data_IF_247183493211
#
_entry.id   IF_247183493211
#
_cell.length_a   1.000
_cell.length_b   1.000
_cell.length_c   1.000
_cell.angle_alpha   90.00
_cell.angle_beta   90.00
_cell.angle_gamma   90.00
#
_symmetry.space_group_name_H-M   'P 1'
#
loop_
_entity.id
_entity.type
_entity.pdbx_description
1 polymer ?
#
# COMPACT_ATOMS: atom_id res chain seq x y z
N UNK A 1 -27.95 -18.47 -5.87
CA UNK A 1 -27.49 -17.87 -7.14
C UNK A 1 -26.50 -16.58 -6.75
N UNK A 2 -25.35 -16.42 -7.41
CA UNK A 2 -24.30 -15.69 -6.99
C UNK A 2 -24.12 -14.24 -7.44
N UNK A 3 -24.61 -13.44 -5.99
CA UNK A 3 -24.66 -12.23 -6.40
C UNK A 3 -24.07 -11.22 -6.29
N UNK A 4 -22.58 -11.76 -7.39
CA UNK A 4 -21.52 -11.38 -7.93
C UNK A 4 -21.79 -10.08 -8.76
N UNK A 5 -20.91 -8.90 -8.21
CA UNK A 5 -21.17 -7.54 -9.59
C UNK A 5 -19.95 -7.56 -10.39
N UNK A 6 -19.79 -7.31 -11.80
CA UNK A 6 -18.88 -7.13 -12.35
C UNK A 6 -18.22 -5.72 -12.07
N UNK A 7 -16.91 -5.24 -12.07
CA UNK A 7 -16.24 -4.03 -11.63
C UNK A 7 -15.12 -4.12 -11.96
N UNK A 8 -14.56 -2.67 -12.47
CA UNK A 8 -13.15 -2.73 -12.88
C UNK A 8 -12.01 -3.19 -11.75
N UNK A 9 -10.77 -3.81 -12.47
CA UNK A 9 -9.63 -3.78 -11.22
C UNK A 9 -9.02 -2.70 -10.76
N UNK A 10 -9.27 -1.96 -11.47
CA UNK A 10 -9.07 -0.25 -10.41
C UNK A 10 -10.30 -0.37 -9.33
N UNK A 11 -11.09 -0.22 -9.49
CA UNK A 11 -12.28 -0.63 -8.45
C UNK A 11 -11.75 -1.24 -7.46
N UNK A 12 -11.66 -2.33 -7.65
CA UNK A 12 -11.31 -3.83 -6.85
C UNK A 12 -10.07 -3.47 -5.67
N UNK A 13 -9.53 -2.55 -6.20
CA UNK A 13 -8.09 -2.25 -5.76
C UNK A 13 -8.53 -0.93 -4.97
N UNK A 14 -9.34 -0.13 -5.16
CA UNK A 14 -9.79 0.63 -4.14
C UNK A 14 -10.80 0.32 -2.83
N UNK A 15 -11.95 -0.77 -3.15
CA UNK A 15 -12.38 -1.71 -2.46
C UNK A 15 -11.35 -2.09 -1.33
N UNK A 16 -10.04 -2.98 -2.00
CA UNK A 16 -9.37 -3.31 -1.03
C UNK A 16 -8.56 -2.77 -0.27
N UNK A 17 -8.52 -0.97 -0.52
CA UNK A 17 -7.70 -0.29 0.30
C UNK A 17 -8.91 0.36 1.28
N UNK A 18 -10.07 0.34 0.92
CA UNK A 18 -10.85 0.78 2.01
C UNK A 18 -11.42 -0.76 2.96
N UNK A 19 -11.68 -1.40 2.39
CA UNK A 19 -11.40 -2.84 3.90
C UNK A 19 -10.16 -2.24 4.46
N UNK A 20 -8.91 -2.47 3.95
CA UNK A 20 -7.98 -2.09 4.45
C UNK A 20 -8.00 -1.21 5.89
N UNK A 21 -8.49 0.08 5.46
CA UNK A 21 -8.28 1.34 6.38
C UNK A 21 -9.54 0.42 7.35
N UNK A 22 -10.56 0.20 6.94
CA UNK A 22 -11.94 -0.27 8.10
C UNK A 22 -11.62 -1.12 8.76
N UNK A 23 -10.35 -2.62 8.41
CA UNK A 23 -10.18 -3.44 9.16
C UNK A 23 -9.00 -2.99 10.09
N UNK A 24 -8.49 -2.00 10.12
CA UNK A 24 -7.55 -1.22 10.75
C UNK A 24 -8.10 -0.25 11.93
N UNK A 25 -9.25 0.49 11.49
CA UNK A 25 -10.32 1.41 12.26
C UNK A 25 -10.88 0.25 13.68
N UNK A 26 -10.99 -0.67 13.14
CA UNK A 26 -12.29 -1.73 13.76
C UNK A 26 -10.93 -2.28 14.91
N UNK A 27 -9.71 -2.88 14.10
CA UNK A 27 -8.47 -3.60 15.06
C UNK A 27 -8.38 -2.21 16.17
N UNK A 28 -8.61 -1.34 16.04
CA UNK A 28 -8.06 0.38 17.04
C UNK A 28 -9.47 0.28 17.94
N UNK A 29 -10.21 -0.18 17.54
CA UNK A 29 -11.87 0.34 18.47
C UNK A 29 -11.52 -1.43 19.74
N UNK A 30 -11.45 -1.91 19.22
CA UNK A 30 -11.28 -3.01 19.97
C UNK A 30 -9.90 -3.11 20.94
N UNK A 31 -9.24 -2.76 20.57
CA UNK A 31 -8.00 -2.62 21.08
C UNK A 31 -8.02 -1.50 22.26
N UNK A 32 -8.30 -0.80 22.27
CA UNK A 32 -8.78 0.72 22.69
C UNK A 32 -10.13 0.66 23.96
N UNK A 33 -10.97 -0.52 23.44
CA UNK A 33 -12.27 -0.17 24.04
C UNK A 33 -12.49 -1.53 25.09
N UNK A 34 -11.76 -2.84 24.82
CA UNK A 34 -11.93 -4.39 25.27
C UNK A 34 -11.75 -3.99 27.08
N UNK A 35 -11.12 -2.76 27.10
CA UNK A 35 -10.89 -2.66 28.56
C UNK A 35 -10.50 -1.03 29.13
N UNK A 36 -12.06 -0.71 29.29
CA UNK A 36 -11.93 0.52 30.14
C UNK A 36 -12.19 0.85 31.81
N UNK A 37 -11.57 1.72 32.09
CA UNK A 37 -12.12 2.50 33.55
C UNK A 37 -13.49 2.08 33.94
N UNK A 38 -14.09 1.76 34.89
CA UNK A 38 -15.30 1.52 35.33
C UNK A 38 -15.95 2.44 35.15
N UNK A 39 -15.72 3.87 35.52
CA UNK A 39 -16.22 4.76 35.51
C UNK A 39 -16.30 5.83 34.10
N UNK A 40 -16.48 5.08 32.82
CA UNK A 40 -16.53 5.68 31.55
C UNK A 40 -17.67 5.22 30.84
N UNK A 41 -18.20 3.94 31.91
CA UNK A 41 -19.44 3.84 31.21
C UNK A 41 -20.61 4.13 31.70
N UNK A 42 -22.13 4.21 30.68
CA UNK A 42 -22.63 5.64 31.15
C UNK A 42 -23.79 5.15 32.54
N UNK A 43 -24.45 5.88 32.83
CA UNK A 43 -25.72 5.30 34.22
C UNK A 43 -26.28 4.00 34.00
N UNK A 44 -26.74 3.65 32.82
CA UNK A 44 -27.12 2.29 32.40
C UNK A 44 -26.08 0.96 32.21
N UNK A 45 -24.19 1.19 32.24
CA UNK A 45 -23.36 0.33 31.83
C UNK A 45 -22.91 -0.14 30.82
N UNK A 46 -23.31 0.89 29.47
CA UNK A 46 -23.24 0.84 28.58
C UNK A 46 -21.90 1.57 27.67
N UNK A 47 -20.83 1.11 27.50
CA UNK A 47 -19.99 1.52 26.57
C UNK A 47 -20.14 2.47 25.62
N UNK A 48 -19.78 3.18 25.03
CA UNK A 48 -20.14 4.36 23.75
C UNK A 48 -19.73 2.88 22.17
N UNK A 49 -18.86 2.09 22.77
CA UNK A 49 -18.53 1.16 21.89
C UNK A 49 -18.50 -0.45 22.02
N UNK A 50 -19.92 -1.15 21.50
CA UNK A 50 -19.91 -2.33 21.70
C UNK A 50 -18.67 -3.08 21.17
N UNK A 51 -17.70 -3.51 21.89
CA UNK A 51 -16.90 -3.84 21.45
C UNK A 51 -16.78 -5.83 20.73
N UNK A 52 -17.94 -6.53 20.72
CA UNK A 52 -18.17 -7.77 20.25
C UNK A 52 -18.97 -7.61 18.52
N UNK A 53 -19.72 -6.27 19.04
CA UNK A 53 -20.02 -5.89 17.58
C UNK A 53 -19.03 -5.28 16.33
N UNK A 54 -17.75 -4.81 17.06
CA UNK A 54 -16.91 -4.23 16.59
C UNK A 54 -15.55 -5.68 16.21
N UNK A 55 -16.12 -6.58 16.80
CA UNK A 55 -15.13 -7.96 16.55
C UNK A 55 -16.02 -8.30 15.50
N UNK A 56 -16.79 -8.97 15.91
CA UNK A 56 -17.75 -9.24 14.24
C UNK A 56 -17.53 -8.87 13.20
N UNK A 57 -17.74 -7.15 13.26
CA UNK A 57 -17.12 -6.24 12.02
C UNK A 57 -15.89 -6.73 11.25
N UNK A 58 -14.85 -6.53 12.29
CA UNK A 58 -13.77 -6.92 11.86
C UNK A 58 -13.48 -8.46 11.06
N UNK A 59 -14.17 -9.71 11.80
CA UNK A 59 -13.97 -10.80 11.51
C UNK A 59 -14.64 -10.82 9.55
N UNK A 60 -15.93 -10.64 9.56
CA UNK A 60 -16.47 -10.18 8.15
C UNK A 60 -15.49 -8.97 7.24
N UNK A 61 -14.88 -8.28 7.63
CA UNK A 61 -13.58 -7.12 6.91
C UNK A 61 -12.70 -8.45 6.33
N UNK A 62 -12.54 -8.77 7.58
CA UNK A 62 -11.14 -10.15 7.20
C UNK A 62 -11.69 -10.83 6.11
N UNK A 63 -12.76 -11.47 6.61
CA UNK A 63 -13.02 -12.40 5.37
C UNK A 63 -13.39 -11.91 3.54
N UNK A 64 -14.02 -10.35 3.69
CA UNK A 64 -14.01 -9.50 3.12
C UNK A 64 -12.50 -9.37 2.06
N UNK A 65 -11.57 -9.25 2.65
CA UNK A 65 -10.38 -8.80 2.21
C UNK A 65 -9.51 -9.80 1.75
N UNK A 66 -9.85 -10.95 2.07
CA UNK A 66 -9.15 -12.06 1.59
C UNK A 66 -9.54 -12.52 0.42
N UNK A 67 -10.76 -12.47 0.31
CA UNK A 67 -11.87 -12.74 -1.57
C UNK A 67 -11.03 -11.61 -2.07
N UNK A 68 -11.25 -10.48 -2.18
CA UNK A 68 -10.79 -9.71 -2.89
C UNK A 68 -9.13 -9.55 -3.02
N UNK A 69 -8.67 -9.53 -2.15
CA UNK A 69 -6.92 -9.85 -2.86
C UNK A 69 -6.49 -11.32 -3.42
N UNK A 70 -7.59 -12.18 -3.15
CA UNK A 70 -7.18 -13.30 -3.94
C UNK A 70 -7.73 -13.12 -5.61
N UNK A 71 -9.13 -12.60 -5.73
CA UNK A 71 -9.62 -12.25 -7.11
C UNK A 71 -8.18 -11.21 -7.69
N UNK A 72 -8.27 -9.90 -7.34
CA UNK A 72 -7.21 -8.93 -7.34
C UNK A 72 -5.87 -9.77 -8.03
N UNK A 73 -4.89 -10.50 -7.21
CA UNK A 73 -4.34 -11.44 -7.54
C UNK A 73 -4.15 -12.10 -9.06
N UNK A 74 -5.56 -13.10 -9.19
CA UNK A 74 -5.70 -13.58 -10.31
C UNK A 74 -5.93 -12.83 -11.55
N UNK A 75 -6.32 -11.57 -11.30
CA UNK A 75 -7.11 -10.53 -12.47
C UNK A 75 -5.63 -10.13 -12.71
N UNK A 76 -4.94 -10.05 -11.96
CA UNK A 76 -3.44 -8.99 -12.16
C UNK A 76 -2.38 -10.18 -12.97
N UNK A 77 -2.69 -11.45 -13.12
CA UNK A 77 -1.76 -12.23 -14.00
C UNK A 77 -1.09 -11.67 -15.07
N UNK A 78 -2.12 -11.45 -16.11
CA UNK A 78 -1.64 -10.83 -17.29
C UNK A 78 -0.51 -9.44 -17.60
N UNK A 79 -0.72 -8.98 -16.11
CA UNK A 79 0.41 -8.08 -16.39
C UNK A 79 1.56 -8.50 -14.80
N UNK A 80 1.62 -9.03 -14.32
CA UNK A 80 2.63 -9.65 -13.27
C UNK A 80 3.70 -9.02 -13.79
N UNK A 81 4.23 -9.38 -14.98
CA UNK A 81 5.63 -9.07 -14.87
C UNK A 81 6.19 -7.55 -15.01
N UNK A 82 5.25 -6.63 -15.15
CA UNK A 82 4.91 -5.17 -15.25
C UNK A 82 5.03 -4.57 -14.25
N UNK A 83 4.13 -5.08 -12.98
CA UNK A 83 4.18 -4.88 -11.94
C UNK A 83 5.43 -5.50 -10.71
N UNK A 84 6.43 -6.74 -11.54
CA UNK A 84 7.33 -6.99 -10.80
C UNK A 84 8.46 -6.14 -11.35
N UNK A 85 8.88 -5.46 -12.11
CA UNK A 85 9.67 -4.51 -12.97
C UNK A 85 9.40 -3.18 -12.56
N UNK A 86 8.12 -2.82 -11.93
CA UNK A 86 8.05 -1.54 -10.92
C UNK A 86 8.67 -1.68 -9.84
N UNK A 87 8.56 -2.69 -9.24
CA UNK A 87 9.16 -3.19 -8.32
C UNK A 87 10.82 -2.32 -8.10
N UNK A 88 11.46 -3.62 -9.43
CA UNK A 88 12.41 -3.44 -9.08
C UNK A 88 13.25 -2.08 -9.48
N UNK A 89 12.21 -1.36 -10.57
CA UNK A 89 13.19 -0.16 -10.43
C UNK A 89 12.81 0.74 -9.60
N UNK A 90 11.76 0.85 -9.25
CA UNK A 90 11.63 2.07 -7.71
C UNK A 90 12.72 1.22 -6.93
N UNK A 91 13.37 -0.25 -6.63
CA UNK A 91 14.27 -0.88 -5.53
C UNK A 91 15.64 -0.02 -6.06
N UNK A 92 15.82 0.12 -7.25
CA UNK A 92 16.73 0.40 -8.08
C UNK A 92 17.27 2.57 -7.59
N UNK A 93 16.17 2.91 -8.26
CA UNK A 93 16.06 4.29 -7.79
C UNK A 93 16.43 4.74 -6.05
N UNK A 94 15.85 3.89 -5.44
CA UNK A 94 15.96 3.98 -3.75
C UNK A 94 17.80 3.50 -3.71
N UNK A 95 18.35 2.37 -4.34
CA UNK A 95 19.63 2.45 -4.74
C UNK A 95 20.54 3.98 -4.81
N UNK A 96 20.10 3.99 -5.67
CA UNK A 96 20.84 5.02 -6.46
C UNK A 96 21.16 6.30 -5.81
N UNK A 97 19.69 6.45 -4.94
CA UNK A 97 19.44 7.88 -3.92
C UNK A 97 20.05 7.36 -2.87
N UNK A 98 20.65 6.10 -2.22
CA UNK A 98 21.63 5.96 -0.90
C UNK A 98 22.84 6.07 -1.18
N UNK A 99 23.19 6.33 -2.64
CA UNK A 99 24.42 6.29 -2.83
C UNK A 99 25.29 7.31 -2.33
N UNK A 100 26.38 7.50 -1.94
CA UNK A 100 27.49 8.53 -1.02
C UNK A 100 28.10 9.39 -2.64
N UNK A 101 28.05 10.32 -3.26
CA UNK A 101 28.01 10.99 -4.26
C UNK A 101 29.48 11.83 -3.99
N UNK A 102 29.84 11.67 -2.47
CA UNK A 102 31.22 13.00 -2.18
C UNK A 102 32.40 12.58 -2.83
N UNK A 103 32.59 13.84 -3.90
CA UNK A 103 33.83 13.74 -4.47
C UNK A 103 34.57 15.24 -4.63
N UNK A 104 35.78 14.77 -4.46
CA UNK A 104 36.69 16.07 -3.90
C UNK A 104 37.42 16.15 -2.87
N UNK A 105 37.44 17.46 -1.98
CA UNK A 105 38.13 17.76 -0.72
C UNK A 105 37.46 17.77 -0.16
N UNK A 106 36.92 17.48 1.29
CA UNK A 106 36.44 17.86 2.28
C UNK A 106 37.21 17.80 3.27
N UNK A 107 37.21 19.08 4.27
CA UNK A 107 37.58 19.02 6.16
C UNK A 107 37.52 18.26 6.90
N UNK A 108 38.29 17.14 7.44
CA UNK A 108 38.51 16.64 8.57
C UNK A 108 38.08 17.19 9.72
N UNK A 109 37.56 16.39 11.05
CA UNK A 109 37.25 16.96 12.30
C UNK A 109 38.52 17.56 12.43
N UNK A 110 40.00 16.98 12.89
CA UNK A 110 40.88 17.31 13.00
C UNK A 110 42.31 18.32 11.81
N UNK A 111 41.75 18.82 11.13
CA UNK A 111 42.02 19.90 10.25
C UNK A 111 42.60 18.90 9.21
N UNK A 112 42.62 17.13 9.37
CA UNK A 112 43.17 16.33 8.28
C UNK A 112 41.94 16.21 7.21
N UNK A 113 42.56 16.59 5.74
CA UNK A 113 41.57 16.96 4.63
C UNK A 113 41.11 15.59 3.97
N UNK A 114 40.37 14.91 3.51
CA UNK A 114 40.05 14.24 3.14
C UNK A 114 39.73 13.78 1.35
N UNK A 115 40.27 13.51 0.54
CA UNK A 115 40.22 13.30 -0.80
C UNK A 115 38.59 12.07 -0.99
N UNK A 116 37.22 12.46 -1.23
CA UNK A 116 36.73 11.39 -1.90
C UNK A 116 36.76 11.42 -3.54
N UNK A 117 36.47 10.39 -3.98
CA UNK A 117 36.61 9.70 -5.51
C UNK A 117 35.60 9.33 -5.62
N UNK A 118 34.15 9.65 -5.50
CA UNK A 118 33.01 9.06 -5.90
C UNK A 118 33.30 8.39 -7.55
N UNK A 119 32.87 7.28 -7.59
CA UNK A 119 33.10 6.40 -9.16
C UNK A 119 31.36 6.85 -10.00
N UNK A 120 30.37 7.28 -9.59
CA UNK A 120 29.03 7.64 -9.59
C UNK A 120 28.98 9.21 -8.83
N UNK A 121 29.28 10.27 -9.68
CA UNK A 121 29.38 11.65 -9.41
C UNK A 121 27.52 11.66 -9.11
N UNK A 122 27.39 12.90 -8.34
CA UNK A 122 25.94 13.52 -8.09
C UNK A 122 24.88 13.90 -9.65
N UNK A 123 25.72 14.40 -10.32
CA UNK A 123 25.35 14.56 -11.79
C UNK A 123 24.87 13.06 -12.62
N UNK A 124 25.31 12.13 -12.40
CA UNK A 124 25.40 11.04 -13.44
C UNK A 124 24.25 10.05 -12.91
N UNK A 125 24.56 9.93 -11.27
CA UNK A 125 23.11 9.31 -10.28
C UNK A 125 21.94 10.06 -10.85
N UNK A 126 21.62 11.58 -10.95
CA UNK A 126 20.58 12.30 -10.94
C UNK A 126 19.95 11.98 -12.52
N UNK A 127 21.22 11.94 -13.59
CA UNK A 127 20.61 11.58 -14.96
C UNK A 127 20.45 10.11 -14.81
N UNK A 128 20.88 8.82 -14.12
CA UNK A 128 20.51 7.67 -14.03
C UNK A 128 19.46 7.77 -13.34
N UNK A 129 18.69 8.62 -12.14
CA UNK A 129 17.27 8.18 -11.68
C UNK A 129 16.52 8.88 -12.85
N UNK A 130 16.54 9.91 -13.45
CA UNK A 130 15.43 10.75 -14.43
C UNK A 130 15.20 9.84 -15.39
N UNK A 131 16.12 8.83 -16.01
CA UNK A 131 15.97 7.60 -17.25
C UNK A 131 14.89 6.67 -16.58
N UNK A 132 15.40 6.10 -15.17
CA UNK A 132 14.31 4.82 -14.52
C UNK A 132 13.07 5.42 -14.32
N UNK A 133 13.24 7.11 -14.23
CA UNK A 133 11.17 7.53 -13.60
C UNK A 133 10.55 7.44 -15.32
N UNK A 134 11.23 7.64 -15.94
CA UNK A 134 10.54 7.95 -17.66
C UNK A 134 10.26 6.68 -17.95
N UNK A 135 11.03 5.24 -17.72
CA UNK A 135 10.53 4.06 -17.95
C UNK A 135 9.95 3.85 -16.87
N UNK A 136 9.48 4.10 -15.49
CA UNK A 136 8.41 3.95 -14.74
C UNK A 136 7.23 4.13 -15.34
N UNK A 137 6.88 5.49 -15.70
CA UNK A 137 5.64 6.30 -16.12
C UNK A 137 4.85 5.89 -17.37
N UNK A 138 5.88 5.38 -17.61
CA UNK A 138 5.36 4.40 -19.44
C UNK A 138 5.16 3.07 -18.86
N UNK A 139 5.46 2.69 -17.40
CA UNK A 139 4.97 1.43 -17.43
C UNK A 139 3.56 1.54 -16.21
N UNK A 140 4.17 2.42 -15.66
CA UNK A 140 2.49 3.08 -15.06
C UNK A 140 1.48 3.24 -15.87
N UNK A 141 1.67 3.95 -16.76
CA UNK A 141 0.21 4.31 -18.16
C UNK A 141 -0.11 2.93 -18.15
N UNK A 142 0.61 1.53 -19.11
CA UNK A 142 0.29 0.25 -19.01
C UNK A 142 -0.33 -0.53 -18.17
N UNK A 143 0.18 -0.03 -16.63
CA UNK A 143 -0.69 -0.72 -15.62
C UNK A 143 -2.10 -0.31 -15.26
N UNK A 144 -1.79 0.74 -15.62
CA UNK A 144 -3.42 1.69 -15.25
C UNK A 144 -3.94 1.56 -16.25
N UNK A 145 -4.21 1.59 -17.38
CA UNK A 145 -4.72 1.12 -18.50
C UNK A 145 -5.50 -0.18 -18.55
N UNK A 146 -4.63 -1.08 -18.01
CA UNK A 146 -5.15 -2.66 -17.93
C UNK A 146 -6.03 -2.59 -16.69
N UNK A 147 -5.83 -1.95 -15.74
CA UNK A 147 -6.80 -1.77 -14.31
C UNK A 147 -8.05 -1.42 -14.94
N UNK A 148 -8.19 -0.30 -15.41
CA UNK A 148 -9.50 0.63 -15.88
C UNK A 148 -10.09 -0.46 -17.00
N UNK A 149 -9.67 -1.59 -17.77
CA UNK A 149 -10.04 -1.88 -18.75
C UNK A 149 -10.59 -3.48 -17.77
N UNK A 150 -9.74 -3.97 -17.45
CA UNK A 150 -9.96 -5.40 -16.66
C UNK A 150 -11.33 -5.51 -15.37
N UNK A 151 -12.33 -6.76 -15.76
CA UNK A 151 -12.99 -6.56 -14.73
C UNK A 151 -12.69 -7.85 -14.54
N UNK A 152 -13.51 -7.58 -12.91
CA UNK A 152 -13.61 -8.59 -11.34
C UNK A 152 -14.77 -8.70 -10.99
N UNK A 153 -15.48 -10.20 -10.84
CA UNK A 153 -16.57 -10.30 -9.98
C UNK A 153 -16.16 -10.37 -8.80
N UNK A 154 -17.42 -9.03 -7.87
CA UNK A 154 -17.33 -8.90 -6.79
C UNK A 154 -18.58 -9.48 -5.82
N UNK A 155 -18.52 -10.16 -5.04
CA UNK A 155 -19.85 -10.65 -4.62
C UNK A 155 -20.23 -8.99 -3.39
N UNK A 156 -21.63 -9.13 -3.92
CA UNK A 156 -22.12 -8.15 -3.70
C UNK A 156 -22.36 -7.75 -1.79
N UNK A 157 -21.83 -8.32 -1.44
CA UNK A 157 -21.72 -8.52 0.26
C UNK A 157 -20.23 -7.99 0.71
N UNK A 158 -19.47 -7.69 -0.11
CA UNK A 158 -18.17 -7.26 0.03
C UNK A 158 -18.31 -5.87 -0.43
N UNK A 159 -19.47 -5.78 -1.24
CA UNK A 159 -19.39 -4.19 -1.72
C UNK A 159 -20.04 -3.42 -0.50
N UNK A 160 -21.10 -4.00 0.21
CA UNK A 160 -21.56 -3.14 1.38
C UNK A 160 -20.69 -3.39 2.27
N UNK A 161 -19.84 -4.00 2.34
CA UNK A 161 -18.14 -3.51 3.57
C UNK A 161 -18.01 -2.79 3.27
N UNK A 162 -17.70 -2.04 1.65
CA UNK A 162 -16.75 -1.17 1.36
C UNK A 162 -17.58 0.20 1.22
N UNK A 163 -18.90 -0.01 1.50
CA UNK A 163 -19.35 2.04 1.64
C UNK A 163 -19.24 2.09 3.11
#
# INVERSE_FOLDING_TARGET
MSDARPITLAKALSIRKRLAGRLAQARSLIIEYNSVLSGLYDVLGKSTVDVRVEYDRFRKIQDGLIVVKALIQRANQPIDEDLLQLRELRSLIRLLNELDTRHGTEPGLNGVEYQYMAVFRKPDVLAMVRDLEVQMDALQDRIDEFQNEARVEIPSWILTLAQ
#
